data_IF_041611052716
#
_entry.id   IF_041611052716
#
_cell.length_a   1.000
_cell.length_b   1.000
_cell.length_c   1.000
_cell.angle_alpha   90.00
_cell.angle_beta   90.00
_cell.angle_gamma   90.00
#
_symmetry.space_group_name_H-M   'P 1'
#
loop_
_entity.id
_entity.type
_entity.pdbx_description
1 polymer ?
#
# COMPACT_ATOMS: atom_id res chain seq x y z
N UNK A 1 -23.45 -8.93 10.79
CA UNK A 1 -23.50 -8.65 10.55
C UNK A 1 -22.32 -8.20 10.20
N UNK A 2 -21.87 -8.62 10.29
CA UNK A 2 -21.23 -8.40 10.29
C UNK A 2 -20.00 -8.29 9.14
N UNK A 3 -20.23 -8.35 7.84
CA UNK A 3 -19.03 -7.43 7.39
C UNK A 3 -18.06 -6.69 7.34
N UNK A 4 -18.73 -5.88 8.01
CA UNK A 4 -17.66 -4.66 8.62
C UNK A 4 -16.94 -5.42 9.63
N UNK A 5 -16.99 -6.02 10.76
CA UNK A 5 -16.70 -6.63 11.36
C UNK A 5 -15.16 -7.23 11.36
N UNK A 6 -15.34 -8.07 10.37
CA UNK A 6 -14.63 -9.32 9.50
C UNK A 6 -13.70 -8.11 8.70
N UNK A 7 -13.80 -7.22 8.33
CA UNK A 7 -13.05 -5.94 7.26
C UNK A 7 -12.63 -4.90 8.33
N UNK A 8 -12.97 -4.69 10.03
CA UNK A 8 -12.05 -4.42 10.89
C UNK A 8 -11.05 -5.34 10.91
N UNK A 9 -11.27 -6.21 11.12
CA UNK A 9 -10.02 -7.52 11.87
C UNK A 9 -8.63 -7.48 11.11
N UNK A 10 -9.30 -7.54 9.15
CA UNK A 10 -8.75 -7.82 8.33
C UNK A 10 -7.20 -6.52 8.51
N UNK A 11 -8.30 -5.40 8.74
CA UNK A 11 -7.47 -4.14 8.05
C UNK A 11 -6.77 -3.48 9.58
N UNK A 12 -7.16 -4.29 10.36
CA UNK A 12 -6.18 -3.94 11.53
C UNK A 12 -5.10 -4.75 11.48
N UNK A 13 -4.88 -5.93 10.62
CA UNK A 13 -3.61 -6.74 10.88
C UNK A 13 -2.82 -6.31 9.14
N UNK A 14 -3.70 -5.25 8.47
CA UNK A 14 -2.54 -5.13 7.21
C UNK A 14 -3.09 -3.95 6.69
N UNK A 15 -1.97 -3.29 6.39
CA UNK A 15 -1.60 -2.01 5.76
C UNK A 15 -1.91 -2.19 4.04
N UNK A 16 -2.07 -0.99 3.09
CA UNK A 16 -1.73 -0.81 2.21
C UNK A 16 -1.21 0.09 1.41
N UNK A 17 -0.13 0.73 0.23
CA UNK A 17 0.46 1.44 -0.17
C UNK A 17 0.24 1.24 -1.80
N UNK A 18 -1.17 2.30 -1.99
CA UNK A 18 -1.31 2.48 -3.40
C UNK A 18 -0.51 3.36 -4.29
N UNK A 19 0.12 2.73 -5.38
CA UNK A 19 1.04 3.62 -6.21
C UNK A 19 0.29 3.51 -7.88
N UNK A 20 0.86 4.47 -8.57
CA UNK A 20 1.00 4.59 -10.11
C UNK A 20 2.31 4.39 -10.89
N UNK A 21 2.66 3.84 -11.03
CA UNK A 21 3.65 3.50 -12.31
C UNK A 21 3.68 3.94 -14.11
N UNK A 22 4.19 5.44 -14.28
CA UNK A 22 3.88 5.93 -15.39
C UNK A 22 5.26 5.35 -16.35
N UNK A 23 4.59 4.63 -16.78
CA UNK A 23 5.86 3.29 -17.57
C UNK A 23 6.63 4.29 -18.90
N UNK A 24 5.99 5.72 -19.07
CA UNK A 24 6.41 6.41 -20.64
C UNK A 24 7.14 7.00 -19.57
N UNK A 25 7.43 8.00 -18.83
CA UNK A 25 8.28 8.28 -18.29
C UNK A 25 9.35 7.90 -17.48
N UNK A 26 8.83 6.58 -16.60
CA UNK A 26 9.05 6.43 -15.67
C UNK A 26 9.50 6.54 -14.26
N UNK A 27 8.26 7.68 -13.74
CA UNK A 27 7.82 7.96 -12.75
C UNK A 27 7.01 7.45 -11.86
N UNK A 28 7.21 7.28 -10.60
CA UNK A 28 5.99 6.44 -9.56
C UNK A 28 5.61 7.54 -8.52
N UNK A 29 4.39 7.40 -8.59
CA UNK A 29 3.30 8.37 -7.46
C UNK A 29 3.13 7.64 -6.92
N UNK A 30 2.48 7.64 -5.43
CA UNK A 30 2.17 7.07 -4.57
C UNK A 30 0.79 7.73 -3.77
N UNK A 31 -0.21 7.08 -3.57
CA UNK A 31 -1.45 7.37 -3.02
C UNK A 31 -0.69 8.20 -1.66
N UNK A 32 -1.58 9.24 -1.09
CA UNK A 32 -1.49 10.11 0.06
C UNK A 32 -2.83 10.48 0.74
N UNK A 33 -2.89 9.52 2.01
CA UNK A 33 -4.31 9.98 2.50
C UNK A 33 -4.23 10.88 3.60
N UNK A 34 -5.46 12.13 3.44
CA UNK A 34 -5.24 12.99 3.81
C UNK A 34 -4.22 14.00 4.23
N UNK A 35 -3.05 13.73 3.37
CA UNK A 35 -1.59 14.34 3.06
C UNK A 35 -0.97 14.10 4.64
N UNK A 36 -0.87 12.80 5.27
CA UNK A 36 -0.48 12.66 6.35
C UNK A 36 -0.07 10.95 6.39
N UNK A 37 -0.45 10.47 5.49
CA UNK A 37 -0.01 8.83 5.52
C UNK A 37 -0.33 8.05 3.91
N UNK A 38 0.68 7.47 3.57
CA UNK A 38 0.69 6.54 2.29
C UNK A 38 -0.03 5.60 2.60
N UNK A 39 0.05 5.11 4.11
CA UNK A 39 -0.59 3.41 4.65
C UNK A 39 -2.12 3.86 5.04
N UNK A 40 -2.52 2.71 4.00
CA UNK A 40 -4.24 3.02 4.08
C UNK A 40 -4.75 1.45 4.61
N UNK A 41 -5.44 1.80 5.57
CA UNK A 41 -6.48 2.37 5.87
C UNK A 41 -5.93 3.74 6.61
N UNK A 42 -4.98 3.11 7.53
CA UNK A 42 -4.33 4.61 8.74
C UNK A 42 -2.77 4.31 8.46
N UNK A 43 -2.05 5.18 9.33
CA UNK A 43 -0.59 4.65 9.47
C UNK A 43 -0.72 4.18 10.70
N UNK A 44 0.66 3.28 10.91
CA UNK A 44 0.59 2.74 11.83
C UNK A 44 1.42 3.39 12.78
N UNK A 45 1.25 3.01 14.04
CA UNK A 45 1.76 3.78 15.51
C UNK A 45 3.44 2.98 15.18
N UNK A 46 4.06 3.15 15.82
CA UNK A 46 5.64 3.15 16.49
C UNK A 46 5.77 1.41 15.92
N UNK A 47 6.58 1.09 15.02
CA UNK A 47 6.56 -0.23 14.38
C UNK A 47 8.51 -0.44 13.73
N UNK A 48 8.48 -1.50 13.66
CA UNK A 48 9.92 -2.07 12.89
C UNK A 48 9.90 -3.22 12.18
N UNK A 49 10.83 -2.94 11.34
CA UNK A 49 10.78 -4.14 10.53
C UNK A 49 11.00 -5.62 11.36
N UNK A 50 9.69 -6.46 10.69
CA UNK A 50 10.69 -8.02 11.08
C UNK A 50 10.22 -8.95 9.62
N UNK A 51 10.65 -9.97 9.94
CA UNK A 51 10.67 -10.68 8.63
C UNK A 51 9.47 -11.45 8.88
N UNK A 52 8.49 -12.48 7.71
CA UNK A 52 7.60 -12.84 8.09
C UNK A 52 7.41 -13.28 9.04
N UNK A 53 6.22 -13.35 9.78
CA UNK A 53 6.39 -14.56 10.79
C UNK A 53 5.75 -16.05 10.86
N UNK A 54 5.62 -16.88 11.26
CA UNK A 54 5.63 -18.30 11.17
C UNK A 54 3.97 -18.41 10.44
N UNK A 55 3.16 -17.48 10.71
CA UNK A 55 1.95 -17.43 10.40
C UNK A 55 1.49 -16.52 9.17
N UNK A 56 2.36 -16.07 8.56
CA UNK A 56 2.33 -15.44 7.13
C UNK A 56 1.39 -15.81 6.50
N UNK A 57 1.13 -17.21 6.18
CA UNK A 57 0.30 -17.67 4.96
C UNK A 57 -1.36 -17.87 5.31
N UNK A 58 -1.45 -17.34 6.89
CA UNK A 58 -3.20 -16.99 6.90
C UNK A 58 -3.91 -16.39 6.74
N UNK A 59 -5.14 -16.91 6.59
CA UNK A 59 -5.88 -15.64 5.82
C UNK A 59 -5.85 -14.68 6.65
N UNK A 60 -5.75 -14.13 7.68
CA UNK A 60 -5.50 -12.69 8.12
C UNK A 60 -4.58 -11.97 7.49
N UNK A 61 -3.54 -12.43 6.88
CA UNK A 61 -2.92 -11.74 6.07
C UNK A 61 -2.56 -11.86 4.30
N UNK A 62 -3.68 -12.56 4.24
CA UNK A 62 -4.59 -12.21 2.33
C UNK A 62 -4.31 -11.34 1.69
N UNK A 63 -3.49 -11.13 0.87
CA UNK A 63 -3.33 -9.64 0.34
C UNK A 63 -4.59 -9.74 -0.84
N UNK A 64 -5.06 -11.02 -1.42
CA UNK A 64 -6.35 -10.44 -1.86
C UNK A 64 -7.44 -10.10 -1.44
N UNK A 65 -7.43 -10.74 -0.38
CA UNK A 65 -8.85 -10.43 0.75
C UNK A 65 -8.74 -8.73 1.27
N UNK A 66 -7.40 -8.16 0.83
CA UNK A 66 -7.45 -6.72 1.40
C UNK A 66 -7.20 -6.06 -0.08
N UNK A 67 -7.21 -6.80 -0.97
CA UNK A 67 -7.31 -6.10 -2.35
C UNK A 67 -8.88 -5.93 -2.66
N UNK A 68 -9.67 -6.84 -2.51
CA UNK A 68 -11.28 -6.57 -2.55
C UNK A 68 -11.50 -6.17 -1.18
N UNK A 69 -10.99 -5.58 -0.09
CA UNK A 69 -11.27 -5.13 0.79
C UNK A 69 -11.64 -3.01 0.61
N UNK A 70 -10.49 -3.00 -0.43
CA UNK A 70 -10.09 -1.78 -0.47
C UNK A 70 -11.38 -1.28 -1.91
N UNK A 71 -11.36 -2.27 -3.03
CA UNK A 71 -12.33 -2.16 -4.36
C UNK A 71 -13.53 -2.16 -3.54
N UNK A 72 -13.78 -2.76 -2.66
CA UNK A 72 -15.44 -2.68 -2.10
C UNK A 72 -15.29 -1.12 -1.43
N UNK A 73 -14.49 -0.79 -0.51
CA UNK A 73 -14.61 0.28 0.04
C UNK A 73 -14.72 1.23 -0.77
N UNK A 74 -14.27 1.93 -1.78
CA UNK A 74 -13.99 2.85 -2.74
C UNK A 74 -14.66 2.52 -3.96
N UNK A 75 -15.02 1.78 -4.36
CA UNK A 75 -15.78 1.26 -5.58
C UNK A 75 -14.82 1.36 -7.35
N UNK A 76 -13.67 0.39 -6.23
CA UNK A 76 -12.35 0.92 -7.60
C UNK A 76 -12.89 0.12 -8.67
N UNK A 77 -12.32 0.05 -9.69
CA UNK A 77 -12.46 -0.80 -10.94
C UNK A 77 -11.16 -2.29 -10.41
N UNK A 78 -12.14 -3.67 -10.38
CA UNK A 78 -10.99 -4.67 -10.02
C UNK A 78 -10.33 -4.77 -11.37
N UNK A 79 -10.05 -4.35 -12.50
CA UNK A 79 -9.42 -4.64 -13.58
C UNK A 79 -8.44 -3.66 -13.58
N UNK A 80 -8.62 -2.53 -12.73
CA UNK A 80 -7.21 -1.58 -12.79
C UNK A 80 -6.41 -1.53 -11.95
N UNK A 81 -7.04 -2.37 -10.93
CA UNK A 81 -5.83 -2.58 -9.55
C UNK A 81 -5.21 -4.11 -9.32
N UNK A 82 -3.75 -4.03 -9.34
CA UNK A 82 -3.28 -5.73 -9.59
C UNK A 82 -2.45 -5.20 -8.40
N UNK A 83 -2.15 -6.55 -7.67
CA UNK A 83 -1.39 -6.83 -6.33
C UNK A 83 0.07 -6.63 -6.84
N UNK A 84 1.17 -6.05 -6.37
CA UNK A 84 2.63 -6.66 -6.40
C UNK A 84 2.83 -7.72 -5.50
N UNK A 85 3.08 -8.84 -5.77
CA UNK A 85 3.75 -10.02 -5.40
C UNK A 85 4.81 -9.89 -4.46
N UNK A 86 5.98 -9.14 -4.90
CA UNK A 86 7.09 -9.50 -4.89
C UNK A 86 7.40 -8.51 -3.93
N UNK A 87 6.62 -7.30 -3.35
CA UNK A 87 6.36 -6.85 -2.24
C UNK A 87 6.18 -7.60 -0.98
N UNK A 88 6.79 -7.74 0.13
CA UNK A 88 6.56 -8.60 1.21
C UNK A 88 6.89 -7.85 2.35
N UNK A 89 6.52 -7.22 2.85
CA UNK A 89 7.05 -6.30 4.28
C UNK A 89 5.75 -6.54 5.27
N UNK A 90 6.60 -6.55 6.54
CA UNK A 90 5.70 -6.85 7.68
C UNK A 90 6.98 -5.74 8.52
N UNK A 91 5.53 -5.16 9.71
CA UNK A 91 5.69 -4.40 10.59
C UNK A 91 5.14 -5.35 12.06
N UNK A 92 6.55 -4.98 13.03
CA UNK A 92 5.66 -5.23 14.09
C UNK A 92 5.27 -4.08 14.25
N UNK A 93 4.07 -4.08 15.40
CA UNK A 93 3.21 -3.14 16.11
C UNK A 93 3.02 -3.67 17.37
N UNK A 94 2.91 -2.67 18.81
CA UNK A 94 2.07 -3.27 19.77
C UNK A 94 1.37 -3.88 20.21
N UNK A 95 0.02 -4.17 18.99
CA UNK A 95 -0.74 -4.81 18.22
C UNK A 95 -0.61 -6.15 17.99
N UNK A 96 0.74 -6.49 17.72
CA UNK A 96 1.40 -7.98 16.77
C UNK A 96 1.81 -7.62 15.25
N UNK A 97 2.06 -8.24 14.53
CA UNK A 97 2.29 -7.93 13.05
C UNK A 97 1.63 -7.72 12.22
N UNK A 98 2.09 -6.49 11.17
CA UNK A 98 0.83 -5.97 10.28
C UNK A 98 2.08 -6.40 9.34
N UNK A 99 0.63 -6.53 8.01
CA UNK A 99 1.95 -6.93 6.96
C UNK A 99 1.49 -5.78 5.82
N UNK A 100 2.30 -5.33 5.20
CA UNK A 100 2.14 -4.02 4.40
C UNK A 100 2.27 -4.70 2.80
N UNK A 101 1.14 -3.97 2.12
CA UNK A 101 0.66 -4.92 0.66
C UNK A 101 1.18 -3.56 -0.02
N UNK A 102 1.32 -4.05 -1.61
CA UNK A 102 1.63 -2.75 -2.65
C UNK A 102 0.20 -3.51 -3.58
N UNK A 103 0.16 -2.38 -3.87
CA UNK A 103 -1.13 -2.32 -4.73
C UNK A 103 -1.05 -1.23 -6.07
N UNK A 104 -0.97 -1.82 -7.22
CA UNK A 104 -0.79 -0.91 -8.30
C UNK A 104 -1.67 -0.20 -9.12
N UNK A 105 -2.33 0.54 -9.71
CA UNK A 105 -3.56 1.37 -10.38
C UNK A 105 -2.39 0.57 -12.17
N UNK A 106 -3.34 -0.26 -12.86
CA UNK A 106 -2.27 -0.40 -13.71
C UNK A 106 -2.98 0.72 -15.24
N UNK A 107 -3.62 1.97 -14.91
CA UNK A 107 -3.63 2.85 -15.63
C UNK A 107 -3.00 3.51 -16.41
N UNK A 108 -3.08 3.95 -17.76
CA UNK A 108 -2.12 4.63 -18.71
C UNK A 108 -1.94 5.77 -17.39
N UNK A 109 -3.02 6.48 -17.10
CA UNK A 109 -2.74 7.83 -15.85
C UNK A 109 -3.00 7.42 -14.67
N UNK A 110 -2.43 8.23 -13.60
CA UNK A 110 -2.55 8.21 -12.34
C UNK A 110 -4.37 8.31 -12.14
N UNK A 111 -5.31 7.90 -11.87
CA UNK A 111 -6.24 8.21 -11.12
C UNK A 111 -7.06 9.05 -10.52
N UNK A 112 -6.17 10.43 -10.66
CA UNK A 112 -5.87 11.77 -9.66
C UNK A 112 -7.46 12.01 -8.98
N UNK A 113 -8.71 11.85 -10.45
CA UNK A 113 -10.02 12.46 -9.83
C UNK A 113 -10.69 11.47 -8.54
N UNK A 114 -10.19 10.09 -9.04
CA UNK A 114 -10.58 9.07 -8.44
C UNK A 114 -10.42 9.11 -7.35
N UNK A 115 -8.99 9.79 -6.69
CA UNK A 115 -8.52 9.29 -5.76
C UNK A 115 -8.48 10.61 -4.93
N UNK A 116 -8.33 11.53 -5.62
CA UNK A 116 -9.10 12.62 -4.43
C UNK A 116 -10.94 13.17 -4.09
N UNK A 117 -11.41 12.26 -4.93
CA UNK A 117 -12.40 11.82 -4.49
C UNK A 117 -12.82 10.90 -2.77
N UNK A 118 -11.96 10.40 -2.65
CA UNK A 118 -11.69 9.35 -1.64
C UNK A 118 -10.53 10.14 -0.44
N UNK A 119 -10.30 11.57 -0.45
CA UNK A 119 -8.97 12.19 0.32
C UNK A 119 -7.79 11.36 -0.21
N UNK A 120 -7.44 11.48 -1.35
CA UNK A 120 -6.49 10.24 -1.51
C UNK A 120 -5.80 11.51 -2.66
N UNK A 121 -4.16 11.73 -2.59
CA UNK A 121 -4.01 12.43 -3.73
C UNK A 121 -2.48 11.71 -4.01
N UNK A 122 -1.75 12.11 -5.28
CA UNK A 122 -0.91 11.06 -5.98
C UNK A 122 0.26 12.10 -5.73
N UNK A 123 1.30 11.79 -5.03
CA UNK A 123 2.40 12.32 -4.70
C UNK A 123 3.77 11.41 -4.75
N UNK A 124 5.03 12.35 -5.93
CA UNK A 124 5.80 11.69 -5.82
C UNK A 124 7.09 11.64 -4.94
N UNK A 125 7.84 10.78 -4.69
CA UNK A 125 8.85 10.89 -3.68
C UNK A 125 9.23 12.20 -3.14
N UNK A 126 9.97 13.39 -3.53
CA UNK A 126 10.53 14.73 -3.67
C UNK A 126 8.95 15.38 -2.56
N UNK A 127 8.13 14.90 -3.26
CA UNK A 127 7.00 15.85 -2.79
C UNK A 127 6.13 15.04 -1.71
N UNK A 128 7.24 13.83 -0.82
CA UNK A 128 6.36 13.15 0.08
C UNK A 128 7.47 13.28 1.41
N UNK A 129 8.90 14.06 0.81
CA UNK A 129 9.74 14.72 1.95
C UNK A 129 9.52 14.66 3.60
N UNK A 130 8.10 15.23 3.77
CA UNK A 130 7.41 15.40 5.01
C UNK A 130 7.10 14.55 5.64
N UNK A 131 6.65 13.34 5.08
CA UNK A 131 6.34 11.90 5.53
C UNK A 131 7.00 11.04 6.71
N UNK A 132 6.20 10.38 7.27
CA UNK A 132 6.97 9.51 8.24
C UNK A 132 8.40 9.08 7.99
N UNK A 133 9.05 8.71 8.26
CA UNK A 133 10.71 8.09 7.88
C UNK A 133 10.26 6.91 7.43
N UNK A 134 9.95 5.86 8.55
CA UNK A 134 9.68 4.62 8.13
C UNK A 134 8.61 4.56 6.82
N UNK A 135 7.81 5.40 6.91
CA UNK A 135 6.89 5.03 5.34
C UNK A 135 7.56 5.67 4.72
N UNK A 136 8.71 7.19 4.58
CA UNK A 136 9.53 6.80 3.51
C UNK A 136 11.07 5.64 3.23
N UNK A 137 11.11 5.43 4.05
CA UNK A 137 11.94 3.59 3.70
C UNK A 137 10.93 2.86 2.93
N UNK A 138 9.84 2.85 3.18
CA UNK A 138 8.89 1.28 2.40
C UNK A 138 8.65 1.92 0.98
N UNK A 139 8.66 3.30 0.88
CA UNK A 139 8.49 3.99 -0.59
C UNK A 139 9.65 3.64 -1.63
N UNK A 140 10.96 4.00 -0.31
CA UNK A 140 12.13 3.59 -1.31
C UNK A 140 12.55 2.78 -1.93
N UNK A 141 12.21 1.42 -1.16
CA UNK A 141 11.67 0.29 -1.35
C UNK A 141 11.10 0.02 -2.63
N UNK A 142 9.88 0.30 -2.54
CA UNK A 142 9.22 0.17 -3.95
C UNK A 142 9.92 0.68 -4.98
N UNK A 143 10.70 1.88 -4.63
CA UNK A 143 11.28 2.69 -5.84
C UNK A 143 12.32 1.79 -6.88
N UNK A 144 12.85 1.28 -5.63
CA UNK A 144 14.28 0.20 -5.92
C UNK A 144 13.57 -1.08 -6.82
N UNK A 145 12.14 -1.45 -5.96
CA UNK A 145 11.92 -2.42 -7.22
C UNK A 145 11.14 -2.44 -8.73
N UNK A 146 10.73 -1.25 -8.62
CA UNK A 146 10.37 -0.48 -9.96
C UNK A 146 11.82 -0.42 -11.24
N UNK A 147 12.71 0.26 -10.33
CA UNK A 147 13.25 1.72 -10.94
C UNK A 147 14.81 0.94 -10.62
N UNK A 148 15.16 0.68 -9.39
CA UNK A 148 16.56 0.76 -9.61
C UNK A 148 16.92 -1.09 -8.93
N UNK A 149 16.13 -1.38 -8.33
CA UNK A 149 16.04 -2.99 -8.42
C UNK A 149 16.32 -4.00 -9.47
N UNK A 150 15.74 -3.53 -10.24
CA UNK A 150 16.20 -4.35 -11.55
C UNK A 150 17.65 -4.07 -12.36
N UNK A 151 18.11 -3.27 -12.04
CA UNK A 151 19.81 -3.24 -12.41
C UNK A 151 20.53 -4.24 -12.04
N UNK A 152 20.32 -5.06 -10.66
CA UNK A 152 21.26 -5.67 -10.60
C UNK A 152 21.52 -6.66 -10.79
N UNK A 153 20.68 -6.73 -11.62
CA UNK A 153 20.59 -7.59 -12.44
C UNK A 153 21.80 -8.64 -11.80
#
# INVERSE_FOLDING_TARGET
MAPSDLSSDLLARNRVILMHFDTYSASLSFVCWDDSTVLWPDALPDWSDIPAPADAASAAYDGEAVRQALIARYSFNPGELVRISNFDHWAQTESGPVRIHLLRFNTFQAPKALLEACDGSFQNLPELRRADKQELTLLRQVFNLFIGGSSKG
#
